data_IF_980821794169
#
_entry.id   IF_980821794169
#
_cell.length_a   1.000
_cell.length_b   1.000
_cell.length_c   1.000
_cell.angle_alpha   90.00
_cell.angle_beta   90.00
_cell.angle_gamma   90.00
#
_symmetry.space_group_name_H-M   'P 1'
#
loop_
_entity.id
_entity.type
_entity.pdbx_description
1 polymer ?
#
# COMPACT_ATOMS: atom_id res chain seq x y z
N UNK A 1 47.26 40.21 -13.77
CA UNK A 1 46.75 39.09 -14.04
C UNK A 1 45.43 39.16 -12.96
N UNK A 2 44.26 39.26 -13.80
CA UNK A 2 43.18 39.17 -13.39
C UNK A 2 42.43 37.99 -13.97
N UNK A 3 41.69 37.36 -12.55
CA UNK A 3 40.78 35.74 -12.90
C UNK A 3 39.39 36.55 -12.97
N UNK A 4 38.81 36.26 -14.48
CA UNK A 4 37.44 36.32 -15.11
C UNK A 4 36.99 34.94 -14.47
N UNK A 5 36.01 35.43 -12.97
CA UNK A 5 35.27 34.22 -12.47
C UNK A 5 34.14 34.09 -13.59
N UNK A 6 34.14 32.96 -14.09
CA UNK A 6 32.81 32.37 -14.63
C UNK A 6 31.78 32.25 -13.79
N UNK A 7 30.48 32.39 -13.70
CA UNK A 7 29.34 32.70 -12.69
C UNK A 7 28.27 31.39 -13.58
N UNK A 8 28.99 30.33 -13.51
CA UNK A 8 27.82 29.51 -14.18
C UNK A 8 26.35 29.29 -13.25
N UNK A 9 25.58 29.78 -13.92
CA UNK A 9 24.05 30.16 -13.79
C UNK A 9 23.32 28.71 -14.32
N UNK A 10 23.50 27.72 -13.14
CA UNK A 10 22.40 26.60 -13.58
C UNK A 10 20.84 27.27 -13.63
N UNK A 11 20.38 27.09 -14.63
CA UNK A 11 19.05 27.44 -14.52
C UNK A 11 18.41 26.06 -14.67
N UNK A 12 17.73 25.52 -13.53
CA UNK A 12 17.28 24.37 -13.51
C UNK A 12 15.66 25.08 -14.10
N UNK A 13 15.26 23.90 -14.86
CA UNK A 13 14.19 24.28 -15.74
C UNK A 13 13.35 23.83 -15.07
N UNK A 14 12.38 23.93 -14.03
CA UNK A 14 11.38 23.14 -13.55
C UNK A 14 10.44 22.81 -14.92
N UNK A 15 10.51 21.64 -15.18
CA UNK A 15 9.74 20.66 -15.67
C UNK A 15 8.23 20.51 -15.02
N UNK A 16 7.34 21.79 -14.96
CA UNK A 16 5.77 21.09 -14.64
C UNK A 16 5.68 20.20 -15.63
N UNK A 17 6.05 18.91 -14.52
CA UNK A 17 5.37 17.54 -15.68
C UNK A 17 4.03 17.80 -14.98
N UNK A 18 2.98 17.54 -15.50
CA UNK A 18 1.87 17.54 -15.40
C UNK A 18 1.98 15.65 -15.24
N UNK A 19 2.06 15.14 -13.98
CA UNK A 19 1.79 13.87 -14.09
C UNK A 19 1.23 13.12 -14.52
N UNK A 20 1.34 12.66 -15.67
CA UNK A 20 0.49 11.98 -16.50
C UNK A 20 0.61 10.75 -16.32
N UNK A 21 -0.34 9.78 -16.02
CA UNK A 21 -0.53 8.43 -15.19
C UNK A 21 0.09 7.41 -16.52
N UNK A 22 1.09 6.78 -16.16
CA UNK A 22 1.48 5.77 -17.02
C UNK A 22 0.44 5.60 -18.01
N UNK A 23 0.56 4.73 -19.65
CA UNK A 23 -0.84 4.56 -20.12
C UNK A 23 -1.96 3.17 -19.53
N UNK A 24 -1.51 2.73 -18.44
CA UNK A 24 -2.11 1.15 -17.60
C UNK A 24 -3.14 1.59 -16.54
N UNK A 25 -3.18 3.20 -16.42
CA UNK A 25 -3.66 3.96 -15.27
C UNK A 25 -3.84 5.32 -15.59
N UNK A 26 -5.18 5.64 -14.68
CA UNK A 26 -6.31 6.43 -14.71
C UNK A 26 -5.74 7.57 -13.38
N UNK A 27 -5.49 8.99 -14.29
CA UNK A 27 -5.19 9.80 -12.97
C UNK A 27 -6.72 10.22 -11.96
N UNK A 28 -6.58 9.67 -11.12
CA UNK A 28 -7.86 9.87 -10.33
C UNK A 28 -7.67 11.00 -9.10
N UNK A 29 -6.08 11.69 -8.86
CA UNK A 29 -5.84 13.14 -8.38
C UNK A 29 -4.61 13.26 -9.45
N UNK A 30 -3.83 14.72 -9.11
CA UNK A 30 -2.78 15.24 -9.58
C UNK A 30 -1.78 14.38 -9.41
N UNK A 31 -1.79 13.76 -8.07
CA UNK A 31 -0.80 12.65 -7.24
C UNK A 31 -0.82 11.42 -7.23
N UNK A 32 -2.35 10.83 -7.62
CA UNK A 32 -2.54 9.54 -7.35
C UNK A 32 -3.18 8.90 -9.18
N UNK A 33 -2.40 7.75 -9.51
CA UNK A 33 -2.58 6.89 -10.50
C UNK A 33 -3.07 5.65 -10.10
N UNK A 34 -4.50 5.44 -10.22
CA UNK A 34 -5.06 4.05 -10.30
C UNK A 34 -5.95 3.00 -11.47
N UNK A 35 -5.44 1.95 -11.50
CA UNK A 35 -6.66 1.18 -12.29
C UNK A 35 -7.12 -0.30 -11.81
N UNK A 36 -8.19 -0.08 -12.03
CA UNK A 36 -9.17 -1.76 -11.54
C UNK A 36 -8.00 -2.94 -12.80
N UNK A 37 -7.63 -3.77 -11.62
CA UNK A 37 -7.22 -5.32 -12.33
C UNK A 37 -8.13 -6.72 -12.26
N UNK A 38 -9.51 -6.23 -11.28
CA UNK A 38 -10.23 -7.63 -11.42
C UNK A 38 -11.07 -7.42 -10.02
N UNK A 39 -11.31 -8.51 -9.35
CA UNK A 39 -12.08 -8.42 -8.05
C UNK A 39 -10.86 -9.65 -7.50
N UNK A 40 -11.32 -10.27 -5.78
CA UNK A 40 -10.46 -11.40 -5.57
C UNK A 40 -11.59 -11.57 -4.21
N UNK A 41 -11.46 -12.80 -3.54
CA UNK A 41 -11.68 -13.27 -2.85
C UNK A 41 -11.52 -13.15 -1.26
N UNK A 42 -9.78 -12.16 -1.80
CA UNK A 42 -8.74 -12.15 -0.63
C UNK A 42 -8.30 -11.02 -0.91
N UNK A 43 -7.72 -10.60 0.76
CA UNK A 43 -6.87 -9.49 0.38
C UNK A 43 -5.39 -9.53 -0.08
N UNK A 44 -4.95 -11.00 0.47
CA UNK A 44 -3.75 -11.98 -0.40
C UNK A 44 -3.88 -11.87 -1.73
N UNK A 45 -5.01 -11.97 -2.37
CA UNK A 45 -5.38 -12.35 -4.15
C UNK A 45 -5.76 -10.92 -4.22
N UNK A 46 -6.01 -10.16 -3.75
CA UNK A 46 -6.09 -8.65 -4.18
C UNK A 46 -4.67 -8.14 -4.77
N UNK A 47 -3.52 -8.05 -3.34
CA UNK A 47 -2.66 -7.05 -3.07
C UNK A 47 -1.82 -8.45 -4.09
N UNK A 48 -1.51 -9.67 -4.60
CA UNK A 48 -1.22 -9.96 -5.59
C UNK A 48 -1.54 -9.71 -6.77
N UNK A 49 -2.41 -9.31 -7.22
CA UNK A 49 -2.66 -8.89 -8.69
C UNK A 49 -2.39 -7.47 -8.82
N UNK A 50 -1.95 -6.40 -7.79
CA UNK A 50 -1.31 -5.49 -7.76
C UNK A 50 -0.20 -5.55 -7.93
N UNK A 51 0.66 -6.59 -7.41
CA UNK A 51 2.03 -7.18 -7.55
C UNK A 51 2.45 -7.49 -8.84
N UNK A 52 1.56 -8.64 -9.45
CA UNK A 52 1.90 -8.70 -10.96
C UNK A 52 1.61 -7.98 -11.46
N UNK A 53 0.71 -6.93 -11.31
CA UNK A 53 0.85 -5.75 -12.31
C UNK A 53 2.14 -4.59 -12.29
N UNK A 54 2.71 -4.28 -11.41
CA UNK A 54 3.90 -3.71 -11.09
C UNK A 54 4.52 -4.82 -11.60
N UNK A 55 4.97 -5.93 -11.65
CA UNK A 55 5.78 -6.77 -12.34
C UNK A 55 6.21 -7.05 -13.46
N UNK A 56 5.23 -6.31 -14.08
CA UNK A 56 4.86 -6.87 -15.64
C UNK A 56 5.30 -5.59 -16.42
N UNK A 57 5.04 -4.17 -15.65
CA UNK A 57 5.58 -3.18 -16.02
C UNK A 57 6.73 -2.28 -15.58
N UNK A 58 7.67 -2.97 -14.86
CA UNK A 58 8.95 -2.83 -13.83
C UNK A 58 8.79 -1.76 -13.35
N UNK A 59 7.56 -1.54 -12.23
CA UNK A 59 7.16 -0.28 -11.97
C UNK A 59 6.75 -0.92 -10.18
N UNK A 60 6.82 -0.48 -9.54
CA UNK A 60 6.03 -0.30 -7.61
C UNK A 60 4.31 0.29 -7.72
N UNK A 61 3.80 -0.99 -7.66
CA UNK A 61 2.26 -1.18 -8.00
C UNK A 61 2.01 -1.88 -6.85
N UNK A 62 0.36 -1.23 -6.17
CA UNK A 62 0.31 -1.82 -4.53
C UNK A 62 -1.22 -1.83 -4.34
N UNK A 63 -1.74 -2.53 -3.57
CA UNK A 63 -3.04 -2.55 -3.60
C UNK A 63 -3.73 -0.81 -2.90
N UNK A 64 -4.45 -0.11 -3.59
CA UNK A 64 -4.92 1.14 -3.11
C UNK A 64 -5.25 0.80 -1.42
N UNK A 65 -4.26 2.34 -0.60
CA UNK A 65 -4.96 2.09 0.62
C UNK A 65 -5.20 3.29 0.87
N UNK A 66 -4.90 4.35 1.69
CA UNK A 66 -5.65 5.70 1.98
C UNK A 66 -6.53 6.15 1.14
N UNK A 67 -6.04 6.24 -0.55
CA UNK A 67 -6.57 7.38 -1.26
C UNK A 67 -7.72 6.50 -2.43
N UNK A 68 -8.04 5.03 -1.46
CA UNK A 68 -9.90 4.30 -1.83
C UNK A 68 -10.67 5.52 -2.02
N UNK A 69 -10.91 6.88 -1.15
CA UNK A 69 -12.05 7.84 -0.70
C UNK A 69 -11.74 8.69 -2.45
N UNK A 70 -10.84 8.21 -3.18
CA UNK A 70 -10.18 8.91 -4.34
C UNK A 70 -11.08 8.43 -5.41
N UNK A 71 -11.27 7.23 -5.30
CA UNK A 71 -11.80 6.48 -6.54
C UNK A 71 -13.28 7.01 -7.31
N UNK A 72 -13.39 7.64 -7.94
CA UNK A 72 -14.64 7.97 -8.18
C UNK A 72 -14.79 6.88 -8.99
N UNK A 73 -15.63 5.87 -8.53
CA UNK A 73 -16.46 4.78 -9.02
C UNK A 73 -17.52 4.41 -8.17
N UNK A 74 -18.82 4.05 -9.04
CA UNK A 74 -20.00 4.31 -8.28
C UNK A 74 -20.54 2.74 -7.28
N UNK A 75 -20.81 3.20 -6.54
CA UNK A 75 -21.49 2.28 -5.43
C UNK A 75 -20.65 0.82 -5.29
N UNK A 76 -19.67 0.69 -5.48
CA UNK A 76 -19.13 -0.95 -5.44
C UNK A 76 -17.82 -0.38 -4.53
N UNK A 77 -18.02 -1.51 -3.35
CA UNK A 77 -17.16 -1.98 -2.13
C UNK A 77 -15.89 -2.42 -2.37
N UNK A 78 -14.62 -2.04 -2.36
CA UNK A 78 -13.65 -2.65 -2.57
C UNK A 78 -12.99 -3.11 -1.41
N UNK A 79 -11.66 -4.09 -2.12
CA UNK A 79 -10.49 -3.88 -0.85
C UNK A 79 -9.67 -2.77 -0.80
N UNK A 80 -8.97 -2.75 0.25
CA UNK A 80 -8.11 -1.74 0.76
C UNK A 80 -6.51 -2.15 0.80
N UNK A 81 -5.99 -1.60 0.76
CA UNK A 81 -4.47 -1.97 1.26
C UNK A 81 -4.33 -1.19 2.80
N UNK A 82 -5.16 -0.45 3.58
CA UNK A 82 -5.15 -0.55 4.98
C UNK A 82 -5.47 -1.50 6.10
N UNK A 83 -4.62 -1.81 6.80
CA UNK A 83 -4.44 -3.31 7.74
C UNK A 83 -4.09 -3.18 8.97
N UNK A 84 -4.06 -3.94 9.63
CA UNK A 84 -3.68 -4.52 10.74
C UNK A 84 -2.67 -5.51 10.72
N UNK A 85 -2.01 -6.03 9.75
CA UNK A 85 -1.63 -7.72 9.93
C UNK A 85 -0.10 -7.32 10.51
N UNK A 86 0.75 -6.18 10.53
CA UNK A 86 2.12 -5.71 11.13
C UNK A 86 2.13 -5.66 12.66
N UNK A 87 0.90 -5.28 12.98
CA UNK A 87 1.04 -4.87 14.80
C UNK A 87 -0.84 -5.38 15.03
N UNK A 88 -1.04 -5.88 15.56
CA UNK A 88 -2.43 -5.89 16.28
C UNK A 88 -3.09 -4.57 16.59
N UNK A 89 -4.01 -3.84 16.46
CA UNK A 89 -4.41 -2.41 17.10
C UNK A 89 -5.79 -3.31 17.55
N UNK A 90 -6.58 -4.22 17.54
CA UNK A 90 -7.60 -4.47 18.66
C UNK A 90 -8.74 -3.49 17.52
N UNK A 91 -9.53 -3.15 18.32
CA UNK A 91 -10.95 -1.64 18.01
C UNK A 91 -10.39 -0.10 17.88
N UNK A 92 -8.94 -0.33 18.17
CA UNK A 92 -8.15 1.06 17.88
C UNK A 92 -8.42 1.38 16.33
N UNK A 93 -8.53 2.97 16.43
CA UNK A 93 -9.13 3.55 14.82
C UNK A 93 -7.82 4.31 14.66
N UNK A 94 -6.92 4.42 15.39
CA UNK A 94 -5.60 4.66 14.62
C UNK A 94 -4.40 3.50 15.12
N UNK A 95 -3.45 3.80 14.40
CA UNK A 95 -2.10 3.14 14.24
C UNK A 95 -2.46 1.84 13.01
N UNK A 96 -3.56 1.48 11.52
CA UNK A 96 -3.41 0.88 11.00
C UNK A 96 -2.64 1.25 9.71
N UNK A 97 -1.92 0.73 9.30
CA UNK A 97 -0.59 0.75 8.07
C UNK A 97 -1.46 0.32 6.74
N UNK A 98 -0.89 0.89 5.87
CA UNK A 98 -1.43 0.93 4.54
C UNK A 98 -0.16 0.17 3.51
N UNK A 99 -0.58 -0.32 2.54
CA UNK A 99 0.52 -1.37 1.48
C UNK A 99 1.31 -0.31 0.76
N UNK A 100 1.75 1.01 0.79
CA UNK A 100 2.38 2.25 -0.13
C UNK A 100 3.48 1.79 0.41
N UNK A 101 4.64 1.35 -0.16
CA UNK A 101 6.08 0.83 0.07
C UNK A 101 6.81 2.62 0.29
N UNK A 102 5.86 3.44 -0.42
CA UNK A 102 6.72 5.01 -0.46
C UNK A 102 6.87 5.72 0.97
N UNK A 103 5.93 5.06 1.63
CA UNK A 103 5.59 5.51 3.03
C UNK A 103 5.32 5.06 3.97
N UNK A 104 6.23 3.73 4.41
CA UNK A 104 5.91 2.54 4.89
C UNK A 104 5.42 3.16 6.72
N UNK A 105 5.62 4.35 7.29
CA UNK A 105 5.71 5.04 8.33
C UNK A 105 3.90 5.60 8.54
N UNK A 106 3.39 5.58 7.79
CA UNK A 106 1.97 5.77 7.75
C UNK A 106 1.47 4.70 8.15
N UNK A 107 0.05 5.49 9.32
CA UNK A 107 -0.49 5.01 10.11
C UNK A 107 -1.84 5.94 9.96
N UNK A 108 -3.16 5.17 9.74
CA UNK A 108 -4.12 6.07 10.16
C UNK A 108 -4.54 6.93 11.76
N UNK A 109 -4.62 7.75 11.51
CA UNK A 109 -5.37 9.03 12.28
C UNK A 109 -6.38 9.18 12.84
N UNK A 110 -7.35 10.09 13.88
CA UNK A 110 -8.36 10.72 14.05
C UNK A 110 -8.83 11.24 12.91
N UNK A 111 -8.50 11.42 11.59
CA UNK A 111 -9.09 11.93 10.73
C UNK A 111 -9.32 10.85 9.49
N UNK A 112 -8.87 9.60 9.78
CA UNK A 112 -9.81 8.46 8.68
C UNK A 112 -10.84 8.57 9.04
N UNK A 113 -11.47 7.69 7.57
CA UNK A 113 -13.08 7.78 7.78
C UNK A 113 -13.31 6.04 7.53
N UNK A 114 -13.39 5.93 9.27
CA UNK A 114 -14.60 4.73 9.58
C UNK A 114 -15.82 4.99 9.85
N UNK A 115 -16.60 3.57 9.47
CA UNK A 115 -18.06 3.45 9.71
C UNK A 115 -18.67 3.49 11.13
N UNK A 116 -19.34 4.27 11.67
CA UNK A 116 -19.79 3.89 13.47
C UNK A 116 -19.20 3.53 13.91
N UNK A 117 -19.18 2.28 13.99
CA UNK A 117 -18.60 1.58 15.46
C UNK A 117 -17.02 0.74 15.01
N UNK A 118 -16.55 0.86 13.71
CA UNK A 118 -15.82 0.23 13.31
C UNK A 118 -14.55 0.89 13.65
N UNK A 119 -13.42 0.37 13.48
CA UNK A 119 -12.96 -1.22 13.54
C UNK A 119 -13.60 -1.88 14.94
N UNK A 120 -14.48 -2.86 15.03
CA UNK A 120 -14.48 -4.04 15.89
C UNK A 120 -13.61 -4.89 16.26
N UNK A 121 -12.98 -4.79 16.10
CA UNK A 121 -11.36 -5.57 16.49
C UNK A 121 -10.90 -7.18 15.87
N UNK A 122 -11.89 -7.45 14.94
CA UNK A 122 -11.94 -8.91 15.05
C UNK A 122 -11.24 -9.15 13.48
N UNK A 123 -10.98 -8.40 12.97
CA UNK A 123 -10.60 -7.99 11.32
C UNK A 123 -9.10 -7.45 11.41
N UNK A 124 -8.67 -8.37 10.16
CA UNK A 124 -7.14 -8.04 9.97
C UNK A 124 -6.73 -6.76 8.74
N UNK A 125 -7.62 -6.92 7.82
CA UNK A 125 -7.70 -5.72 7.28
C UNK A 125 -9.25 -4.85 6.71
N UNK A 126 -9.15 -4.10 5.57
CA UNK A 126 -10.27 -2.95 5.11
C UNK A 126 -10.88 -3.06 3.61
N UNK A 127 -11.92 -2.71 3.87
CA UNK A 127 -12.66 -2.63 2.36
C UNK A 127 -13.07 -1.11 2.94
N UNK A 128 -13.45 -0.61 1.56
CA UNK A 128 -14.27 0.64 1.59
C UNK A 128 -15.32 0.82 0.69
N UNK A 129 -16.33 1.09 1.75
CA UNK A 129 -18.19 1.18 1.22
C UNK A 129 -18.22 2.66 0.62
N UNK A 130 -18.18 2.54 -0.87
CA UNK A 130 -18.30 3.29 -1.06
C UNK A 130 -19.68 4.14 -1.43
N UNK A 131 -20.64 3.52 -1.03
CA UNK A 131 -22.35 4.24 -0.99
C UNK A 131 -22.58 5.16 0.20
N UNK A 132 -21.49 5.00 0.82
CA UNK A 132 -21.39 5.64 2.49
C UNK A 132 -20.20 6.30 2.40
N UNK A 133 -18.77 6.02 1.83
CA UNK A 133 -17.89 6.69 1.80
C UNK A 133 -17.08 6.36 3.09
N UNK A 134 -16.73 5.28 3.65
CA UNK A 134 -16.45 5.25 4.77
C UNK A 134 -15.58 3.75 4.63
N UNK A 135 -14.90 3.52 5.54
CA UNK A 135 -13.83 2.15 5.69
C UNK A 135 -14.51 1.24 6.81
N UNK A 136 -14.58 -0.16 6.69
CA UNK A 136 -14.87 -0.87 7.38
C UNK A 136 -13.45 -1.90 7.65
N UNK A 137 -13.36 -2.55 8.76
CA UNK A 137 -12.69 -3.48 9.08
C UNK A 137 -13.26 -4.76 8.51
N UNK A 138 -12.51 -5.82 7.77
CA UNK A 138 -13.04 -7.12 7.13
C UNK A 138 -12.01 -8.42 6.91
N UNK A 139 -12.61 -9.80 6.85
CA UNK A 139 -11.90 -10.51 7.18
C UNK A 139 -11.07 -10.43 6.01
N UNK A 140 -9.94 -11.70 6.31
CA UNK A 140 -8.83 -11.62 5.23
C UNK A 140 -9.03 -12.25 3.87
N UNK A 141 -9.97 -12.86 3.76
CA UNK A 141 -10.30 -13.92 2.88
C UNK A 141 -11.96 -14.06 3.09
N UNK A 142 -12.92 -13.61 2.19
CA UNK A 142 -14.43 -13.60 2.34
C UNK A 142 -15.16 -14.76 1.63
N UNK A 143 -16.35 -15.13 2.41
CA UNK A 143 -16.83 -16.49 1.84
C UNK A 143 -18.18 -15.63 0.95
N UNK A 144 -18.49 -14.67 0.76
CA UNK A 144 -19.19 -13.65 -0.29
C UNK A 144 -18.34 -13.40 -1.53
N UNK A 145 -19.69 -12.58 -2.33
CA UNK A 145 -19.24 -12.02 -3.78
C UNK A 145 -17.39 -11.74 -3.80
N UNK A 146 -16.76 -11.97 -4.64
CA UNK A 146 -15.25 -11.15 -4.73
C UNK A 146 -15.51 -9.34 -4.89
N UNK A 147 -14.79 -9.36 -4.14
CA UNK A 147 -14.68 -7.34 -4.31
C UNK A 147 -13.72 -7.35 -5.00
N UNK A 148 -13.93 -5.95 -5.93
CA UNK A 148 -12.88 -4.99 -7.29
C UNK A 148 -11.32 -4.95 -6.15
N UNK A 149 -10.73 -5.34 -6.97
CA UNK A 149 -8.99 -4.74 -6.81
C UNK A 149 -8.70 -3.74 -7.59
N UNK A 150 -8.41 -2.43 -6.90
CA UNK A 150 -7.67 -1.14 -7.83
C UNK A 150 -6.54 -0.97 -7.05
N UNK A 151 -5.29 -1.04 -7.88
CA UNK A 151 -4.18 -0.60 -7.90
C UNK A 151 -3.90 0.59 -8.15
N UNK A 152 -2.52 1.37 -7.18
CA UNK A 152 -2.14 2.52 -7.20
C UNK A 152 -0.56 2.55 -7.48
N UNK A 153 -0.75 3.05 -8.91
CA UNK A 153 0.82 3.42 -9.20
C UNK A 153 1.90 4.42 -8.00
N UNK A 154 2.96 3.58 -8.12
CA UNK A 154 4.17 3.96 -6.58
C UNK A 154 4.95 4.68 -7.57
N UNK A 155 5.40 4.59 -9.05
CA UNK A 155 6.46 5.19 -9.42
C UNK A 155 7.30 3.97 -10.03
N UNK A 156 8.19 4.44 -10.63
CA UNK A 156 9.40 3.28 -11.25
C UNK A 156 10.31 2.68 -10.20
N UNK A 157 10.77 1.34 -10.36
CA UNK A 157 11.60 0.69 -9.48
C UNK A 157 12.67 1.74 -9.30
N UNK A 158 13.32 1.60 -7.93
CA UNK A 158 14.47 2.37 -7.32
C UNK A 158 15.54 1.69 -8.66
N UNK A 159 16.29 2.61 -9.10
CA UNK A 159 17.15 2.41 -10.05
C UNK A 159 18.70 2.28 -9.33
N UNK A 160 18.91 2.88 -8.21
CA UNK A 160 19.85 3.85 -7.44
C UNK A 160 19.36 2.85 -5.95
N UNK A 161 20.18 2.54 -5.22
CA UNK A 161 20.31 2.05 -3.74
C UNK A 161 20.09 3.59 -3.36
N UNK A 162 18.88 3.79 -3.11
CA UNK A 162 18.14 4.91 -2.53
C UNK A 162 18.93 4.87 -1.06
N UNK A 163 19.70 6.04 -0.53
CA UNK A 163 19.97 6.53 1.04
C UNK A 163 18.84 5.71 1.78
N UNK A 164 18.78 4.78 2.27
CA UNK A 164 18.10 4.05 3.12
C UNK A 164 18.50 5.45 4.55
N UNK A 165 17.41 5.76 5.04
CA UNK A 165 16.90 6.39 6.61
C UNK A 165 16.82 5.69 7.02
N UNK A 166 17.91 4.93 8.24
CA UNK A 166 17.47 4.06 9.00
C UNK A 166 17.27 4.96 9.99
N UNK A 167 15.79 5.12 10.51
CA UNK A 167 14.94 5.45 11.89
C UNK A 167 15.24 4.73 12.78
N UNK A 168 15.94 5.44 14.36
CA UNK A 168 15.91 4.57 15.52
C UNK A 168 13.97 3.79 15.94
N UNK A 169 12.87 4.34 14.81
CA UNK A 169 11.50 4.16 15.50
C UNK A 169 11.26 3.84 14.05
N UNK A 170 11.75 3.15 12.94
CA UNK A 170 11.62 2.45 12.30
C UNK A 170 12.48 1.52 11.36
N UNK A 171 12.31 -0.04 11.39
CA UNK A 171 11.12 -0.78 11.80
C UNK A 171 10.47 -0.65 13.12
N UNK A 172 8.89 -0.84 12.74
CA UNK A 172 8.92 -0.87 14.33
C UNK A 172 8.85 -2.17 14.90
N UNK A 173 9.19 -1.89 16.51
CA UNK A 173 9.68 -3.10 17.33
C UNK A 173 8.71 -4.06 17.13
N UNK A 174 8.94 -5.51 16.53
CA UNK A 174 7.81 -6.21 16.98
C UNK A 174 8.24 -7.25 18.00
N UNK A 175 6.96 -7.08 19.07
CA UNK A 175 7.16 -7.64 20.42
C UNK A 175 6.78 -8.93 19.95
N UNK A 176 6.18 -9.68 18.71
CA UNK A 176 6.38 -11.24 18.32
C UNK A 176 6.51 -11.12 17.06
N UNK A 177 7.45 -11.93 16.37
CA UNK A 177 7.70 -12.26 14.77
C UNK A 177 6.63 -13.39 14.08
N UNK A 178 6.36 -14.33 14.73
CA UNK A 178 5.19 -14.67 14.43
C UNK A 178 3.49 -14.55 15.16
N UNK A 179 3.22 -14.29 14.25
CA UNK A 179 1.23 -14.27 14.65
C UNK A 179 1.03 -15.28 14.88
N UNK A 180 -0.01 -15.87 16.10
CA UNK A 180 -0.58 -17.11 15.85
C UNK A 180 -1.44 -16.97 16.11
N UNK A 181 -2.36 -16.25 15.56
CA UNK A 181 -3.87 -15.91 15.72
C UNK A 181 -3.71 -16.05 13.88
N UNK A 182 -4.18 -17.24 13.26
CA UNK A 182 -4.66 -17.85 12.40
C UNK A 182 -5.24 -16.78 10.82
N UNK A 183 -6.65 -15.78 11.95
CA UNK A 183 -6.86 -14.83 11.10
C UNK A 183 -5.78 -13.58 10.59
N UNK A 184 -4.99 -13.28 11.05
CA UNK A 184 -4.07 -12.14 11.01
C UNK A 184 -3.09 -12.83 10.30
N UNK A 185 -3.18 -13.67 9.43
CA UNK A 185 -1.96 -14.60 9.16
C UNK A 185 -1.82 -13.72 7.73
N UNK A 186 -0.39 -12.83 7.52
CA UNK A 186 -0.44 -12.11 6.27
C UNK A 186 -0.27 -12.86 5.24
N UNK A 187 0.48 -12.24 4.12
CA UNK A 187 0.12 -12.26 2.91
C UNK A 187 1.75 -13.71 3.06
N UNK A 188 1.92 -14.76 3.18
CA UNK A 188 3.20 -15.71 3.08
C UNK A 188 2.72 -16.72 2.57
N UNK A 189 4.18 -17.20 1.51
CA UNK A 189 3.75 -18.13 1.10
C UNK A 189 4.48 -19.24 1.63
N UNK A 190 3.71 -20.73 1.69
CA UNK A 190 4.42 -21.43 2.04
C UNK A 190 5.77 -22.23 1.60
N UNK A 191 6.77 -21.84 2.10
CA UNK A 191 8.01 -22.62 1.68
C UNK A 191 8.32 -23.56 2.07
N UNK A 192 8.67 -24.77 1.62
CA UNK A 192 8.51 -26.16 1.98
C UNK A 192 9.88 -26.27 2.77
N UNK A 193 9.63 -27.24 3.88
CA UNK A 193 10.52 -27.43 5.28
C UNK A 193 12.32 -27.00 4.53
N UNK A 194 12.53 -26.91 3.52
CA UNK A 194 13.95 -27.18 2.99
C UNK A 194 14.68 -26.08 3.06
N UNK A 195 14.30 -24.95 3.18
CA UNK A 195 15.10 -23.82 3.27
C UNK A 195 15.26 -23.35 4.36
N UNK A 196 16.89 -23.52 4.51
CA UNK A 196 17.60 -23.05 5.96
C UNK A 196 17.56 -21.48 6.04
N UNK A 197 17.83 -20.67 6.94
CA UNK A 197 17.62 -19.36 7.61
C UNK A 197 18.35 -18.53 6.50
N UNK A 198 19.89 -19.22 6.18
CA UNK A 198 20.64 -18.47 5.55
C UNK A 198 20.16 -17.99 3.68
N UNK A 199 19.29 -19.01 3.22
CA UNK A 199 18.62 -19.05 2.03
C UNK A 199 17.54 -17.80 1.65
N UNK A 200 17.26 -17.90 2.88
CA UNK A 200 16.00 -17.27 3.32
C UNK A 200 16.68 -15.21 3.18
N UNK A 201 17.45 -15.46 3.58
CA UNK A 201 18.45 -13.85 3.92
C UNK A 201 19.06 -13.56 2.39
N UNK A 202 19.40 -14.95 1.31
CA UNK A 202 20.01 -13.92 0.09
C UNK A 202 19.19 -14.86 -1.05
N UNK A 203 17.50 -15.03 -0.65
CA UNK A 203 16.50 -15.38 -1.77
C UNK A 203 16.19 -14.01 -2.89
#
# INVERSE_FOLDING_TARGET
MHLLRIVLLVVASHETSNATCPLQFTAVTTDVCATRVGQSQSFCGAATQCAQLGKNINATVFLIGRNAPKLAVKGLSHWTGVNQLLVYRNDMKTGWYDTNPNTPQYTTGSDFQWQGTQPEGYEAVTYYAQSIGKFGDFPIATGYDPLPVFCEYGGPLATVSKSIKFRSDFPVLLANFVQQNPLFYGCFSEILPSVTPIQCAFA
#
